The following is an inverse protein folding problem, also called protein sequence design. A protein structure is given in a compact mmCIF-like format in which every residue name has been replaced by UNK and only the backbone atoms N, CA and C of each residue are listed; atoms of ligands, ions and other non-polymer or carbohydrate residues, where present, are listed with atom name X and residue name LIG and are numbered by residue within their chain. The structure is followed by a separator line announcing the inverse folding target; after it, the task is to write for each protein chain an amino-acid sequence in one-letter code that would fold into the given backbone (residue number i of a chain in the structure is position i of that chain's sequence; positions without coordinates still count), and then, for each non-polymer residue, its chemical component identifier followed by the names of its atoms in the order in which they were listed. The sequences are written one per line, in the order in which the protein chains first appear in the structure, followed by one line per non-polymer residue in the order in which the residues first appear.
data_IF_317434350821
#
_entry.id   IF_317434350821
#
_cell.length_a   1.000
_cell.length_b   1.000
_cell.length_c   1.000
_cell.angle_alpha   90.00
_cell.angle_beta   90.00
_cell.angle_gamma   90.00
#
_symmetry.space_group_name_H-M   'P 1'
#
loop_
_entity.id
_entity.type
_entity.pdbx_description
1 polymer ?
#
# COMPACT_ATOMS: atom_id res chain seq x y z
N UNK A 1 -5.55 12.45 14.67
CA UNK A 1 -6.50 12.37 15.91
C UNK A 1 -8.12 12.71 15.04
N UNK A 2 -8.18 13.81 14.48
CA UNK A 2 -9.45 13.62 13.77
C UNK A 2 -10.45 12.24 13.80
N UNK A 3 -9.48 11.47 12.64
CA UNK A 3 -9.77 10.14 12.19
C UNK A 3 -10.11 9.05 13.24
N UNK A 4 -9.46 9.08 14.19
CA UNK A 4 -9.42 8.05 15.64
C UNK A 4 -10.37 8.45 16.73
N UNK A 5 -10.84 9.89 16.62
CA UNK A 5 -11.95 10.54 17.31
C UNK A 5 -13.25 9.97 16.71
N UNK A 6 -13.27 10.40 15.25
CA UNK A 6 -14.60 9.53 14.54
C UNK A 6 -14.77 7.82 14.53
N UNK A 7 -13.36 7.36 14.83
CA UNK A 7 -13.72 5.88 14.32
C UNK A 7 -14.29 5.01 15.99
N UNK A 8 -13.63 6.31 17.07
CA UNK A 8 -14.00 6.32 18.64
C UNK A 8 -15.85 6.63 18.51
N UNK A 9 -16.48 7.38 17.73
CA UNK A 9 -17.50 7.85 17.60
C UNK A 9 -18.29 7.13 17.22
N UNK A 10 -17.99 6.66 16.50
CA UNK A 10 -18.25 5.27 15.13
C UNK A 10 -18.62 4.06 15.93
N UNK A 11 -17.60 3.65 16.65
CA UNK A 11 -18.00 2.67 17.97
C UNK A 11 -19.41 2.51 19.16
N UNK A 12 -19.17 3.82 19.91
CA UNK A 12 -19.76 4.55 20.62
C UNK A 12 -21.71 4.17 20.46
N UNK A 13 -21.67 5.32 18.92
CA UNK A 13 -22.93 5.15 18.69
C UNK A 13 -23.65 3.86 18.17
N UNK A 14 -22.88 3.12 17.71
CA UNK A 14 -23.34 1.54 18.15
C UNK A 14 -23.78 1.02 18.57
N UNK A 15 -22.73 1.28 19.92
CA UNK A 15 -23.08 0.45 21.43
C UNK A 15 -23.82 0.91 21.95
N UNK A 16 -24.63 2.40 21.86
CA UNK A 16 -25.27 2.75 22.20
C UNK A 16 -26.67 2.64 21.53
N UNK A 17 -26.69 2.25 20.27
CA UNK A 17 -27.93 1.89 19.27
C UNK A 17 -28.18 0.49 20.02
N UNK A 18 -27.18 -0.50 20.70
CA UNK A 18 -27.80 -1.64 20.80
C UNK A 18 -28.14 -1.36 22.37
N UNK A 19 -27.83 -0.89 23.42
CA UNK A 19 -28.40 -0.43 24.63
C UNK A 19 -29.65 0.14 24.39
N UNK A 20 -29.74 1.09 23.98
CA UNK A 20 -31.36 1.46 23.73
C UNK A 20 -31.99 0.37 22.93
N UNK A 21 -31.77 -0.52 22.21
CA UNK A 21 -32.68 -1.31 21.51
C UNK A 21 -33.03 -2.41 22.56
N UNK A 22 -32.32 -2.96 23.51
CA UNK A 22 -32.82 -4.00 24.27
C UNK A 22 -33.46 -3.32 25.32
N UNK A 23 -33.09 -1.77 25.19
CA UNK A 23 -34.47 -1.38 26.50
C UNK A 23 -35.63 -1.04 25.28
N UNK A 24 -35.98 -0.82 24.58
CA UNK A 24 -37.20 -0.77 23.51
C UNK A 24 -37.67 -2.34 23.59
N UNK A 25 -36.90 -3.12 23.61
CA UNK A 25 -37.54 -4.33 23.38
C UNK A 25 -38.17 -5.02 24.62
N UNK A 26 -38.02 -3.93 25.58
CA UNK A 26 -38.34 -4.11 26.92
C UNK A 26 -39.53 -3.33 27.50
N UNK A 27 -39.82 -2.12 25.95
CA UNK A 27 -40.82 -1.36 26.40
C UNK A 27 -40.44 0.02 27.00
N UNK A 28 -39.12 0.27 27.67
CA UNK A 28 -38.65 0.84 28.45
C UNK A 28 -37.99 2.31 27.44
N UNK A 29 -37.81 2.12 26.43
CA UNK A 29 -37.42 3.16 25.25
C UNK A 29 -37.98 3.06 24.31
N UNK A 30 -37.69 4.22 23.33
CA UNK A 30 -38.52 4.31 22.29
C UNK A 30 -37.12 4.30 21.19
N UNK A 31 -37.83 3.57 19.84
CA UNK A 31 -36.77 2.99 18.80
C UNK A 31 -35.37 3.78 18.46
N UNK A 32 -34.57 3.32 18.77
CA UNK A 32 -33.24 3.73 18.38
C UNK A 32 -32.49 3.99 17.21
N UNK A 33 -33.64 4.32 16.36
CA UNK A 33 -32.42 4.52 15.19
C UNK A 33 -31.77 5.49 14.37
N UNK A 34 -31.83 6.67 15.30
CA UNK A 34 -30.91 7.90 15.03
C UNK A 34 -29.38 7.45 15.14
N UNK A 35 -29.20 6.47 16.71
CA UNK A 35 -27.85 6.43 16.66
C UNK A 35 -27.26 5.40 15.39
N UNK A 36 -27.87 4.29 14.90
CA UNK A 36 -27.44 3.66 13.90
C UNK A 36 -27.75 4.69 12.86
N UNK A 37 -28.28 5.81 12.69
CA UNK A 37 -27.73 6.71 11.21
C UNK A 37 -26.77 7.37 11.64
N UNK A 38 -26.44 7.82 12.57
CA UNK A 38 -25.12 8.38 12.88
C UNK A 38 -24.26 8.13 12.93
N UNK A 39 -23.94 6.46 13.42
CA UNK A 39 -23.02 5.78 13.23
C UNK A 39 -22.67 5.51 11.92
N UNK A 40 -23.60 5.25 11.00
CA UNK A 40 -23.61 4.69 9.45
C UNK A 40 -23.17 6.16 8.83
N UNK A 41 -23.77 7.26 9.09
CA UNK A 41 -23.17 8.88 8.47
C UNK A 41 -21.54 8.90 8.70
N UNK A 42 -20.94 8.59 9.70
CA UNK A 42 -19.80 8.85 10.18
C UNK A 42 -18.90 8.38 9.57
N UNK A 43 -19.57 6.58 9.58
CA UNK A 43 -18.38 5.62 9.01
C UNK A 43 -18.54 6.06 6.88
N UNK A 44 -19.20 6.13 7.00
CA UNK A 44 -19.60 6.71 5.07
C UNK A 44 -18.87 7.81 4.89
N UNK A 45 -18.99 8.39 5.72
CA UNK A 45 -17.95 10.02 5.77
C UNK A 45 -16.60 9.95 6.20
N UNK A 46 -15.77 9.21 7.22
CA UNK A 46 -14.54 8.31 6.99
C UNK A 46 -13.98 7.61 5.91
N UNK A 47 -14.93 6.99 5.29
CA UNK A 47 -14.88 6.09 4.15
C UNK A 47 -14.42 7.12 2.91
N UNK A 48 -15.28 8.23 2.69
CA UNK A 48 -14.87 8.76 1.49
C UNK A 48 -14.13 9.42 1.75
N UNK A 49 -13.75 10.43 2.79
CA UNK A 49 -12.63 11.04 3.14
C UNK A 49 -11.35 10.35 3.61
N UNK A 50 -11.01 9.26 3.29
CA UNK A 50 -9.59 8.44 3.76
C UNK A 50 -9.73 7.76 2.18
N UNK A 51 -10.63 8.02 1.36
CA UNK A 51 -10.30 7.28 -0.60
C UNK A 51 -8.78 7.84 -0.39
N UNK A 52 -8.12 6.89 -1.06
CA UNK A 52 -6.79 7.48 -1.61
C UNK A 52 -6.59 8.18 -2.62
N UNK A 53 -5.84 9.25 -2.68
CA UNK A 53 -5.63 10.06 -4.36
C UNK A 53 -5.64 9.13 -5.32
N UNK A 54 -6.02 9.37 -6.23
CA UNK A 54 -5.60 8.56 -7.42
C UNK A 54 -4.34 8.78 -8.26
N UNK A 55 -3.99 8.03 -8.05
CA UNK A 55 -1.76 8.09 -8.65
C UNK A 55 -1.98 7.69 -10.10
N UNK A 56 -1.82 9.10 -10.90
CA UNK A 56 -0.82 9.39 -11.83
C UNK A 56 -0.86 8.36 -12.58
N UNK A 57 -1.04 7.73 -13.68
CA UNK A 57 -0.28 6.67 -14.73
C UNK A 57 0.88 7.34 -15.67
N UNK A 58 2.41 6.45 -14.91
CA UNK A 58 3.51 7.07 -15.35
C UNK A 58 3.40 6.54 -16.68
N UNK A 59 3.06 7.51 -18.02
CA UNK A 59 3.86 6.81 -19.54
C UNK A 59 5.31 6.16 -19.02
N UNK A 60 4.92 4.27 -19.75
CA UNK A 60 6.24 3.51 -19.38
C UNK A 60 6.76 3.14 -20.85
N UNK A 61 7.68 2.57 -21.41
CA UNK A 61 7.77 2.15 -22.47
C UNK A 61 7.11 0.83 -22.86
N UNK A 62 6.00 0.26 -23.81
CA UNK A 62 6.16 -1.24 -23.61
C UNK A 62 7.18 -2.19 -23.12
N UNK A 63 8.26 -2.11 -24.01
CA UNK A 63 9.33 -2.96 -23.55
C UNK A 63 10.21 -2.41 -22.52
N UNK A 64 10.89 -2.32 -21.53
CA UNK A 64 11.62 -2.18 -20.68
C UNK A 64 12.90 -3.37 -20.76
N UNK A 65 14.24 -2.95 -21.10
CA UNK A 65 15.39 -3.88 -20.90
C UNK A 65 16.36 -3.84 -19.55
N UNK A 66 16.59 -4.75 -19.40
CA UNK A 66 17.36 -4.80 -17.73
C UNK A 66 18.27 -3.72 -18.17
N UNK A 67 19.04 -3.30 -18.88
CA UNK A 67 20.05 -2.65 -18.99
C UNK A 67 19.46 -0.83 -18.58
N UNK A 68 18.17 -0.59 -18.79
CA UNK A 68 17.76 0.32 -18.47
C UNK A 68 17.11 0.62 -16.87
N UNK A 69 17.45 -0.64 -16.35
CA UNK A 69 17.00 -0.80 -14.91
C UNK A 69 18.20 -0.89 -14.50
N UNK A 70 19.12 -1.47 -14.91
CA UNK A 70 20.73 -1.50 -14.06
C UNK A 70 21.09 -0.34 -12.92
N UNK A 71 20.95 1.31 -14.06
CA UNK A 71 21.45 2.21 -13.27
C UNK A 71 20.36 2.34 -11.87
N UNK A 72 18.99 2.24 -12.03
CA UNK A 72 18.09 2.47 -10.89
C UNK A 72 18.51 1.44 -9.70
N UNK A 73 18.80 0.01 -9.93
CA UNK A 73 19.40 -0.89 -9.52
C UNK A 73 20.44 -1.02 -8.28
N UNK A 74 21.52 -0.13 -9.04
CA UNK A 74 22.96 -0.01 -8.52
C UNK A 74 22.45 1.29 -7.48
N UNK A 75 21.80 2.44 -8.02
CA UNK A 75 21.72 3.42 -7.08
C UNK A 75 20.83 3.25 -5.77
N UNK A 76 19.50 2.34 -6.22
CA UNK A 76 18.46 2.00 -5.02
C UNK A 76 18.26 1.01 -4.35
N UNK A 77 19.39 -0.13 -5.09
CA UNK A 77 19.17 -1.11 -4.13
C UNK A 77 20.16 -2.24 -3.71
N UNK A 78 21.62 -1.50 -4.70
CA UNK A 78 22.59 -2.65 -4.64
C UNK A 78 23.42 -2.02 -3.02
N UNK A 79 23.30 -1.35 -2.04
CA UNK A 79 23.27 -0.39 -0.96
C UNK A 79 23.31 -1.80 0.17
N UNK A 80 22.02 -2.66 0.07
CA UNK A 80 21.41 -3.09 0.92
C UNK A 80 21.22 -4.09 0.18
N UNK A 81 21.43 -4.63 -0.96
CA UNK A 81 21.46 -5.87 -1.35
C UNK A 81 22.56 -6.15 -2.75
N UNK A 82 23.68 -5.36 -2.40
CA UNK A 82 24.94 -5.88 -3.18
C UNK A 82 25.91 -7.22 -2.53
N UNK A 83 27.19 -6.92 -3.54
CA UNK A 83 28.13 -8.07 -2.67
C UNK A 83 28.35 -7.90 -1.28
N UNK A 84 28.64 -6.47 -0.66
CA UNK A 84 29.07 -6.37 0.85
C UNK A 84 27.67 -6.39 1.75
N UNK A 85 27.09 -5.89 1.18
CA UNK A 85 25.49 -6.69 2.22
C UNK A 85 24.40 -7.07 1.32
N UNK A 86 24.22 -7.82 1.92
CA UNK A 86 23.01 -9.14 1.31
C UNK A 86 21.50 -9.06 2.14
N UNK A 87 20.81 -8.17 2.24
CA UNK A 87 19.72 -8.23 3.05
C UNK A 87 18.68 -9.29 2.89
N UNK A 88 18.02 -9.63 4.00
CA UNK A 88 17.86 -11.60 4.13
C UNK A 88 18.02 -12.26 3.17
N UNK A 89 19.33 -12.58 2.72
CA UNK A 89 20.15 -13.27 1.69
C UNK A 89 19.79 -12.92 0.15
N UNK A 90 19.20 -11.81 0.11
CA UNK A 90 19.01 -11.13 -1.25
C UNK A 90 19.84 -10.70 -1.70
N UNK A 91 20.82 -11.04 -3.16
CA UNK A 91 21.24 -9.87 -3.98
C UNK A 91 21.19 -10.05 -4.96
N UNK A 92 21.23 -8.64 -5.50
CA UNK A 92 20.73 -7.86 -6.97
C UNK A 92 22.09 -7.16 -7.51
N UNK A 93 22.75 -7.07 -7.28
CA UNK A 93 24.01 -6.94 -8.06
C UNK A 93 24.59 -7.65 -9.16
N UNK A 94 24.20 -8.45 -9.78
CA UNK A 94 23.92 -9.48 -11.25
C UNK A 94 22.55 -9.44 -11.59
N UNK A 95 22.27 -9.67 -13.38
CA UNK A 95 21.34 -9.81 -13.86
C UNK A 95 20.48 -10.81 -13.28
N UNK A 96 21.64 -11.74 -13.41
CA UNK A 96 20.98 -13.11 -12.90
C UNK A 96 20.13 -13.61 -11.90
N UNK A 97 21.27 -12.48 -10.57
CA UNK A 97 20.19 -12.58 -9.35
C UNK A 97 19.62 -11.87 -9.50
N UNK A 98 19.25 -10.52 -10.18
CA UNK A 98 18.19 -9.67 -9.64
C UNK A 98 16.65 -10.36 -10.74
N UNK A 99 16.71 -11.36 -11.52
CA UNK A 99 15.85 -12.27 -12.27
C UNK A 99 15.81 -13.43 -11.51
N UNK A 100 16.50 -14.12 -10.80
CA UNK A 100 16.09 -15.13 -9.64
C UNK A 100 15.10 -14.32 -8.47
N UNK A 101 15.30 -13.22 -8.05
CA UNK A 101 14.38 -12.30 -7.39
C UNK A 101 13.64 -11.58 -8.09
N UNK A 102 13.24 -11.54 -9.20
CA UNK A 102 12.67 -10.39 -9.86
C UNK A 102 11.10 -10.15 -9.18
N UNK A 103 10.51 -11.74 -9.16
CA UNK A 103 8.98 -11.62 -8.39
C UNK A 103 9.19 -10.73 -6.78
N UNK A 104 10.27 -11.19 -6.30
CA UNK A 104 10.00 -10.62 -4.87
C UNK A 104 10.29 -9.10 -4.93
N UNK A 105 11.25 -8.70 -5.88
CA UNK A 105 11.32 -7.07 -6.15
C UNK A 105 10.40 -6.31 -6.68
N UNK A 106 10.05 -7.19 -7.38
CA UNK A 106 8.18 -6.75 -8.02
C UNK A 106 7.35 -6.29 -7.24
N UNK A 107 7.13 -7.58 -5.62
CA UNK A 107 5.93 -7.22 -5.12
C UNK A 107 6.64 -6.19 -3.71
N UNK A 108 8.14 -6.49 -3.68
CA UNK A 108 8.82 -5.46 -2.91
C UNK A 108 8.59 -3.83 -3.00
N UNK A 109 8.92 -3.70 -4.24
CA UNK A 109 9.18 -2.61 -4.78
C UNK A 109 7.85 -1.49 -5.27
N UNK A 110 7.25 -2.73 -6.00
CA UNK A 110 5.83 -1.76 -7.57
C UNK A 110 4.62 -2.13 -6.43
N UNK A 111 4.33 -3.28 -5.75
CA UNK A 111 3.44 -3.33 -5.38
C UNK A 111 2.64 -2.78 -3.85
N UNK A 112 3.75 -3.51 -2.69
CA UNK A 112 3.70 -3.18 -1.23
C UNK A 112 4.47 -1.74 -1.04
N UNK A 113 5.79 -1.35 -1.62
CA UNK A 113 6.42 -0.24 -2.29
C UNK A 113 7.31 -0.24 -0.44
N UNK A 114 7.78 -1.24 0.08
CA UNK A 114 8.66 -1.89 1.45
C UNK A 114 9.52 -1.04 0.79
N UNK A 115 10.32 -1.53 -0.16
CA UNK A 115 11.64 -1.46 -0.20
C UNK A 115 12.21 -0.28 -1.45
N UNK A 116 12.52 0.97 -1.56
CA UNK A 116 13.65 1.03 -0.51
C UNK A 116 12.96 1.66 0.84
N UNK A 117 13.43 1.19 2.13
CA UNK A 117 12.74 0.56 3.46
C UNK A 117 12.50 2.30 3.78
N UNK A 118 11.68 2.84 3.89
CA UNK A 118 11.14 4.20 4.33
C UNK A 118 11.43 5.43 2.78
N UNK A 119 11.60 4.87 1.49
CA UNK A 119 12.29 5.30 0.87
C UNK A 119 13.49 6.20 0.83
N UNK A 120 14.15 5.43 1.78
CA UNK A 120 15.80 5.46 2.25
C UNK A 120 16.85 6.25 0.67
N UNK A 121 16.40 5.58 -0.60
CA UNK A 121 17.24 5.78 -1.24
C UNK A 121 16.95 7.15 -2.03
N UNK A 122 15.01 7.20 -2.18
CA UNK A 122 14.45 8.14 -3.00
C UNK A 122 13.61 7.92 -4.30
N UNK A 123 13.87 6.39 -4.75
CA UNK A 123 13.17 5.61 -5.74
C UNK A 123 11.84 6.54 -5.86
N UNK A 124 11.61 6.92 -7.47
CA UNK A 124 11.09 7.99 -7.93
C UNK A 124 9.24 6.69 -8.31
N UNK A 125 8.39 7.40 -8.62
CA UNK A 125 7.09 6.50 -9.03
C UNK A 125 7.18 6.21 -10.25
N UNK A 126 8.33 6.59 -11.18
CA UNK A 126 8.55 6.22 -12.77
C UNK A 126 9.89 5.29 -12.76
N UNK A 127 10.78 5.41 -11.60
CA UNK A 127 11.61 4.22 -11.39
C UNK A 127 10.62 3.11 -11.31
N UNK A 128 9.67 2.79 -10.23
CA UNK A 128 9.18 1.53 -9.37
C UNK A 128 8.14 1.09 -11.04
N UNK A 129 7.55 2.32 -11.86
CA UNK A 129 6.51 1.84 -12.75
C UNK A 129 7.75 0.99 -13.90
N UNK A 130 9.14 1.20 -13.90
CA UNK A 130 10.00 1.04 -15.09
C UNK A 130 10.06 -0.70 -15.08
N UNK A 131 10.68 -0.68 -13.36
CA UNK A 131 10.54 -2.21 -12.87
C UNK A 131 9.58 -2.95 -12.89
N UNK A 132 8.31 -2.40 -13.07
CA UNK A 132 7.15 -2.64 -12.55
C UNK A 132 6.79 -3.65 -14.17
N UNK A 133 7.11 -2.71 -15.19
CA UNK A 133 6.72 -3.15 -16.96
C UNK A 133 8.11 -4.05 -16.92
N UNK A 134 9.37 -3.42 -16.72
CA UNK A 134 10.26 -4.88 -17.11
C UNK A 134 9.78 -6.52 -16.12
N UNK A 135 9.54 -6.59 -15.24
CA UNK A 135 8.74 -7.56 -14.88
C UNK A 135 7.73 -8.16 -15.30
N UNK A 136 6.48 -7.39 -15.62
CA UNK A 136 5.64 -8.04 -16.73
C UNK A 136 5.79 -8.70 -17.70
N UNK A 137 7.06 -7.76 -18.48
CA UNK A 137 7.73 -8.37 -19.93
C UNK A 137 8.27 -9.59 -19.59
N UNK A 138 8.45 -10.17 -18.30
CA UNK A 138 8.60 -11.67 -18.34
C UNK A 138 10.48 -11.59 -17.86
N UNK A 139 10.69 -10.49 -16.83
CA UNK A 139 12.29 -10.32 -16.47
C UNK A 139 13.47 -10.67 -17.34
N UNK A 140 13.00 -10.21 -18.62
CA UNK A 140 14.24 -10.15 -19.73
C UNK A 140 15.45 -9.95 -19.46
N UNK A 141 16.55 -10.23 -19.29
CA UNK A 141 17.47 -9.67 -19.17
C UNK A 141 18.60 -9.42 -20.34
N UNK A 142 17.84 -9.58 -21.86
CA UNK A 142 17.98 -8.99 -23.50
C UNK A 142 16.28 -9.08 -23.63
#
# INVERSE_FOLDING_TARGET
WLILIGMMFAGAAIRQFFVMRHGFKLGRNAHPWPYAAAGVVVLVALIVWLKPAPVQAVAVPETVSYAQLQPIIEQRCVMCHGAALQSKNVRLDSPEAMKQHAQAVYQQVVVTRIMPMNNATGITEEERALIGQWFKGGAKLE
#
